data_IF_310146669733
#
_entry.id   IF_310146669733
#
_cell.length_a   1.000
_cell.length_b   1.000
_cell.length_c   1.000
_cell.angle_alpha   90.00
_cell.angle_beta   90.00
_cell.angle_gamma   90.00
#
_symmetry.space_group_name_H-M   'P 1'
#
loop_
_entity.id
_entity.type
_entity.pdbx_description
1 polymer ?
#
# COMPACT_ATOMS: atom_id res chain seq x y z
N UNK A 1 -30.86 12.41 -10.47
CA UNK A 1 -30.19 12.15 -8.88
C UNK A 1 -28.65 12.15 -9.03
N UNK A 2 -27.66 13.22 -8.38
CA UNK A 2 -26.09 12.73 -8.70
C UNK A 2 -25.70 11.88 -7.79
N UNK A 3 -25.20 11.30 -8.89
CA UNK A 3 -24.54 9.50 -7.87
C UNK A 3 -23.55 10.06 -7.01
N UNK A 4 -23.17 9.55 -5.70
CA UNK A 4 -22.45 10.07 -4.77
C UNK A 4 -21.02 9.72 -5.32
N UNK A 5 -20.00 10.54 -5.01
CA UNK A 5 -18.62 10.46 -5.18
C UNK A 5 -17.96 9.51 -4.45
N UNK A 6 -17.41 8.75 -5.66
CA UNK A 6 -16.91 7.05 -4.87
C UNK A 6 -15.27 7.36 -4.69
N UNK A 7 -15.08 6.71 -3.76
CA UNK A 7 -13.07 6.39 -3.65
C UNK A 7 -12.78 5.16 -3.60
N UNK A 8 -12.22 4.73 -4.47
CA UNK A 8 -11.34 3.46 -4.24
C UNK A 8 -9.98 3.81 -3.03
N UNK A 9 -9.73 3.09 -2.21
CA UNK A 9 -8.76 3.31 -1.01
C UNK A 9 -7.98 2.51 -1.63
N UNK A 10 -6.56 2.04 -2.04
CA UNK A 10 -5.60 1.64 -1.91
C UNK A 10 -4.43 1.27 -0.71
N UNK A 11 -4.33 0.24 0.02
CA UNK A 11 -3.29 1.08 1.20
C UNK A 11 -1.93 0.26 0.10
N UNK A 12 -1.19 1.23 -0.13
CA UNK A 12 -0.20 1.11 -0.95
C UNK A 12 1.32 0.17 -0.14
N UNK A 13 1.08 0.78 1.20
CA UNK A 13 2.60 0.30 1.95
C UNK A 13 2.26 -0.37 2.92
N UNK A 14 1.34 -1.11 2.68
CA UNK A 14 1.33 -2.27 3.53
C UNK A 14 1.81 -3.79 2.87
N UNK A 15 1.62 -3.46 1.65
CA UNK A 15 2.65 -4.51 0.54
C UNK A 15 3.69 -4.63 0.88
N UNK A 16 4.31 -3.48 0.91
CA UNK A 16 6.42 -3.16 1.31
C UNK A 16 6.58 -3.62 2.63
N UNK A 17 5.64 -3.48 3.92
CA UNK A 17 5.85 -3.86 5.11
C UNK A 17 5.49 -5.57 5.05
N UNK A 18 4.73 -5.77 4.79
CA UNK A 18 4.17 -7.39 4.91
C UNK A 18 5.00 -8.38 4.35
N UNK A 19 5.75 -7.88 2.75
CA UNK A 19 6.57 -8.66 2.10
C UNK A 19 8.06 -8.62 2.47
N UNK A 20 8.61 -7.30 3.22
CA UNK A 20 9.89 -7.52 3.82
C UNK A 20 9.75 -8.25 5.39
N UNK A 21 8.79 -8.38 6.04
CA UNK A 21 8.43 -9.23 6.87
C UNK A 21 8.28 -10.59 6.56
N UNK A 22 7.81 -11.32 5.38
CA UNK A 22 7.65 -12.17 4.71
C UNK A 22 9.68 -12.66 4.33
N UNK A 23 9.80 -11.83 3.28
CA UNK A 23 10.93 -11.88 3.39
C UNK A 23 11.86 -12.51 4.64
N UNK A 24 12.11 -11.83 5.41
CA UNK A 24 12.50 -12.12 6.40
C UNK A 24 12.55 -13.41 7.23
N UNK A 25 11.19 -13.58 7.13
CA UNK A 25 10.79 -14.58 8.57
C UNK A 25 11.17 -16.24 7.19
N UNK A 26 11.37 -15.91 6.09
CA UNK A 26 11.36 -17.25 5.66
C UNK A 26 12.62 -17.21 4.67
N UNK A 27 13.75 -16.68 4.86
CA UNK A 27 14.81 -16.44 4.29
C UNK A 27 15.00 -16.10 3.10
N UNK A 28 14.23 -15.52 1.80
CA UNK A 28 14.04 -15.58 0.49
C UNK A 28 14.94 -14.12 0.63
N UNK A 29 15.96 -14.36 -0.45
CA UNK A 29 17.19 -13.34 -1.06
C UNK A 29 16.31 -12.76 -2.23
N UNK A 30 16.27 -11.56 -1.59
CA UNK A 30 15.56 -10.21 -2.25
C UNK A 30 16.08 -8.73 -2.48
N UNK A 31 16.24 -8.23 -3.28
CA UNK A 31 16.77 -6.93 -2.65
C UNK A 31 15.84 -5.45 -2.25
N UNK A 32 16.60 -5.38 -0.75
CA UNK A 32 15.61 -4.45 -0.04
C UNK A 32 14.95 -3.37 -1.43
N UNK A 33 15.58 -2.56 -2.43
CA UNK A 33 15.28 -1.64 -3.31
C UNK A 33 14.21 -2.29 -4.43
N UNK A 34 14.22 -3.62 -4.74
CA UNK A 34 13.13 -4.75 -5.40
C UNK A 34 11.65 -4.29 -4.67
N UNK A 35 11.67 -4.90 -2.79
CA UNK A 35 10.63 -5.25 -1.73
C UNK A 35 10.00 -3.93 -2.08
N UNK A 36 10.92 -2.80 -1.82
CA UNK A 36 10.55 -1.03 -1.77
C UNK A 36 10.00 -0.88 -3.05
N UNK A 37 9.65 -1.81 -3.65
CA UNK A 37 8.93 -1.25 -4.90
C UNK A 37 7.36 -1.73 -4.94
N UNK A 38 6.82 -3.20 -4.74
CA UNK A 38 5.96 -3.61 -4.88
C UNK A 38 5.03 -3.08 -4.58
N UNK A 39 4.50 -2.70 -3.62
CA UNK A 39 3.44 -1.48 -3.29
C UNK A 39 2.77 -0.99 -3.99
N UNK A 40 3.89 -0.30 -4.90
CA UNK A 40 3.90 1.46 -5.81
C UNK A 40 3.02 0.72 -6.63
N UNK A 41 3.96 -0.66 -7.35
CA UNK A 41 3.50 -1.46 -8.64
C UNK A 41 2.45 -1.88 -8.58
N UNK A 42 1.36 -2.50 -7.47
CA UNK A 42 0.23 -3.19 -7.56
C UNK A 42 -0.47 -1.95 -7.59
N UNK A 43 -0.04 -0.61 -6.97
CA UNK A 43 -1.11 0.44 -6.96
C UNK A 43 -1.20 1.00 -8.15
N UNK A 44 -0.15 1.38 -9.20
CA UNK A 44 -0.24 1.46 -10.32
C UNK A 44 -0.95 0.34 -11.09
N UNK A 45 -0.86 -0.32 -11.24
CA UNK A 45 -2.17 -1.52 -11.69
C UNK A 45 -3.45 -1.49 -11.34
N UNK A 46 -3.60 -1.47 -9.93
CA UNK A 46 -4.74 -1.24 -9.56
C UNK A 46 -5.49 -0.09 -10.00
N UNK A 47 -4.82 1.39 -10.12
CA UNK A 47 -5.06 2.50 -10.15
C UNK A 47 -5.87 2.44 -11.92
N UNK A 48 -5.22 1.42 -12.62
CA UNK A 48 -5.51 1.32 -14.21
C UNK A 48 -6.71 0.33 -14.40
N UNK A 49 -6.69 -0.78 -13.40
CA UNK A 49 -8.07 -1.17 -13.92
C UNK A 49 -9.07 -0.72 -13.06
N UNK A 50 -9.17 0.17 -12.41
CA UNK A 50 -9.95 0.92 -11.61
C UNK A 50 -10.58 1.92 -12.66
N UNK A 51 -9.47 2.63 -13.31
CA UNK A 51 -10.13 3.73 -14.13
C UNK A 51 -10.27 3.18 -15.61
N UNK A 52 -10.13 1.96 -15.98
CA UNK A 52 -10.45 1.04 -16.62
C UNK A 52 -12.01 1.15 -16.83
N UNK A 53 -12.28 -0.20 -15.50
CA UNK A 53 -13.87 -0.15 -15.34
C UNK A 53 -14.62 0.97 -14.86
N UNK A 54 -14.39 1.75 -14.05
CA UNK A 54 -15.34 2.59 -13.30
C UNK A 54 -14.54 4.12 -13.87
N UNK A 55 -14.54 5.15 -14.71
CA UNK A 55 -13.41 6.33 -14.79
C UNK A 55 -13.77 7.25 -14.06
N UNK A 56 -14.96 7.95 -13.61
CA UNK A 56 -15.32 8.34 -12.30
C UNK A 56 -15.12 8.02 -11.46
N UNK A 57 -14.67 6.79 -10.59
CA UNK A 57 -14.86 6.56 -9.15
C UNK A 57 -13.08 7.36 -8.77
N UNK A 58 -12.69 8.04 -7.80
CA UNK A 58 -11.61 8.42 -7.93
C UNK A 58 -10.70 7.25 -7.16
N UNK A 59 -9.15 7.82 -7.12
CA UNK A 59 -8.18 6.94 -6.56
C UNK A 59 -7.59 7.04 -5.54
N UNK A 60 -7.28 7.01 -4.38
CA UNK A 60 -6.78 7.20 -3.08
C UNK A 60 -5.54 5.91 -2.42
N UNK A 61 -4.18 6.54 -2.54
CA UNK A 61 -2.97 5.68 -2.40
C UNK A 61 -3.25 6.02 -0.78
N UNK A 62 -2.93 5.20 0.27
CA UNK A 62 -3.30 5.02 1.57
C UNK A 62 -2.00 4.21 1.96
N UNK A 63 -1.82 4.74 3.46
CA UNK A 63 -0.72 4.02 4.78
C UNK A 63 0.55 3.94 3.76
N UNK A 64 1.00 5.54 3.37
CA UNK A 64 2.74 5.51 2.94
C UNK A 64 3.79 4.81 3.73
N UNK A 65 4.46 4.46 3.54
CA UNK A 65 5.66 4.02 4.33
C UNK A 65 6.95 4.51 4.14
N UNK A 66 7.02 5.47 2.66
CA UNK A 66 8.13 5.76 1.97
C UNK A 66 7.97 6.97 1.06
N UNK A 67 8.48 7.88 0.68
CA UNK A 67 8.71 8.33 -0.07
C UNK A 67 7.90 8.28 -1.71
N UNK A 68 8.84 7.03 -1.91
CA UNK A 68 8.33 6.37 -3.51
C UNK A 68 6.84 6.48 -3.59
N UNK A 69 5.73 6.10 -2.36
CA UNK A 69 4.54 6.45 -2.46
C UNK A 69 3.88 7.07 -2.73
N UNK A 70 4.90 8.47 -3.23
CA UNK A 70 4.00 9.64 -3.73
C UNK A 70 4.52 10.00 -4.80
N UNK A 71 5.88 10.33 -5.11
CA UNK A 71 6.72 10.37 -6.25
C UNK A 71 6.66 9.51 -7.04
N UNK A 72 6.41 8.12 -7.21
CA UNK A 72 5.87 7.09 -7.77
C UNK A 72 4.26 7.60 -8.31
N UNK A 73 3.20 8.33 -8.01
CA UNK A 73 2.55 8.97 -8.20
C UNK A 73 2.24 9.97 -8.61
N UNK A 74 3.11 10.87 -8.78
CA UNK A 74 3.63 12.01 -10.03
C UNK A 74 2.96 11.89 -11.60
N UNK A 75 1.73 12.85 -11.57
CA UNK A 75 0.99 12.47 -12.90
C UNK A 75 -0.26 11.37 -13.04
N UNK A 76 -0.65 10.97 -12.05
CA UNK A 76 -1.89 9.86 -11.82
C UNK A 76 -3.11 10.99 -11.32
N UNK A 77 -3.88 10.77 -11.57
CA UNK A 77 -5.12 11.54 -11.26
C UNK A 77 -5.39 11.11 -10.01
N UNK A 78 -4.64 10.74 -8.64
CA UNK A 78 -5.41 10.21 -7.26
C UNK A 78 -4.52 11.45 -6.22
N UNK A 79 -5.34 11.07 -5.24
CA UNK A 79 -4.98 11.14 -3.72
C UNK A 79 -4.08 10.35 -3.35
N UNK A 80 -2.78 10.92 -2.40
CA UNK A 80 -2.19 9.84 -1.51
C UNK A 80 -2.56 10.72 -0.08
N UNK A 81 -2.71 9.94 0.90
CA UNK A 81 -2.62 10.21 2.11
C UNK A 81 -1.53 9.94 2.86
N UNK A 82 -0.80 11.10 3.73
CA UNK A 82 0.47 11.14 3.45
C UNK A 82 0.39 11.68 5.98
N UNK A 83 0.89 10.57 5.77
CA UNK A 83 1.93 10.95 7.42
C UNK A 83 2.70 11.91 7.52
N UNK A 84 2.60 13.20 8.45
CA UNK A 84 3.62 14.23 8.96
C UNK A 84 5.09 13.70 9.14
N UNK A 85 4.75 13.30 10.38
CA UNK A 85 6.50 12.53 10.78
C UNK A 85 6.37 11.57 9.88
N UNK A 86 7.89 11.53 9.30
CA UNK A 86 8.84 10.43 9.04
C UNK A 86 8.41 10.25 7.15
N UNK A 87 7.37 11.16 6.69
CA UNK A 87 6.75 11.21 5.07
C UNK A 87 7.43 12.72 5.00
N UNK A 88 6.10 14.01 5.62
CA UNK A 88 5.47 15.06 4.33
C UNK A 88 6.95 15.88 5.19
N UNK A 89 7.49 15.68 6.15
CA UNK A 89 8.71 16.13 7.05
C UNK A 89 9.27 15.86 5.68
N UNK A 90 10.11 14.72 5.59
CA UNK A 90 11.12 14.62 4.65
C UNK A 90 10.73 14.77 3.35
N UNK A 91 9.78 14.75 2.84
CA UNK A 91 9.28 15.35 1.48
C UNK A 91 9.59 16.85 1.18
N UNK A 92 9.33 17.53 2.09
CA UNK A 92 9.24 19.11 2.28
C UNK A 92 11.14 19.44 2.43
N UNK A 93 11.85 18.32 3.52
CA UNK A 93 13.33 18.71 3.71
C UNK A 93 14.19 18.40 2.09
N UNK A 94 14.01 16.65 2.01
CA UNK A 94 14.59 16.52 0.86
C UNK A 94 14.35 17.19 -0.61
N UNK A 95 12.71 18.09 -0.74
CA UNK A 95 12.66 18.99 -2.11
C UNK A 95 12.90 18.31 -3.52
N UNK A 96 12.57 16.77 -3.75
CA UNK A 96 12.91 16.04 -4.52
C UNK A 96 11.99 17.04 -5.77
N UNK A 97 12.64 16.87 -7.04
CA UNK A 97 12.54 17.09 -8.61
C UNK A 97 10.99 16.55 -8.47
N UNK A 98 9.60 17.42 -8.80
CA UNK A 98 8.72 16.92 -9.38
C UNK A 98 8.50 16.77 -10.60
N UNK A 99 8.78 14.70 -11.32
CA UNK A 99 8.95 14.46 -12.13
C UNK A 99 7.18 13.50 -12.47
N UNK A 100 6.93 13.69 -13.57
CA UNK A 100 5.56 12.80 -13.94
C UNK A 100 6.46 11.10 -13.61
N UNK A 101 6.30 10.06 -12.62
CA UNK A 101 6.90 8.95 -12.97
C UNK A 101 6.02 7.92 -13.18
N UNK A 102 4.17 8.17 -12.89
CA UNK A 102 3.38 7.67 -12.81
C UNK A 102 3.34 6.62 -13.70
N UNK A 103 3.48 7.85 -15.33
CA UNK A 103 3.10 6.67 -16.57
C UNK A 103 4.57 6.11 -17.20
N UNK A 104 5.70 6.52 -16.13
CA UNK A 104 7.00 5.12 -16.35
C UNK A 104 6.66 3.63 -16.38
N UNK A 105 7.08 3.46 -17.15
CA UNK A 105 7.10 1.44 -17.63
C UNK A 105 8.03 0.83 -15.78
N UNK A 106 7.05 -0.04 -15.64
CA UNK A 106 7.71 -0.64 -14.14
C UNK A 106 8.94 -1.65 -15.12
N UNK A 107 9.72 -1.57 -14.23
CA UNK A 107 11.00 -2.08 -14.21
C UNK A 107 10.77 -3.49 -14.59
N UNK A 108 11.33 -4.46 -15.80
CA UNK A 108 10.78 -5.77 -16.02
C UNK A 108 11.32 -6.44 -14.89
N UNK A 109 12.46 -6.14 -14.71
CA UNK A 109 13.66 -7.16 -13.76
C UNK A 109 13.21 -7.60 -12.40
N UNK A 110 12.83 -5.62 -11.75
CA UNK A 110 12.18 -5.91 -10.36
C UNK A 110 10.59 -6.31 -10.77
N UNK A 111 9.52 -6.45 -11.62
CA UNK A 111 8.83 -7.09 -11.52
C UNK A 111 8.94 -8.66 -11.67
N UNK A 112 9.68 -9.08 -12.60
CA UNK A 112 9.88 -10.76 -12.82
C UNK A 112 10.76 -11.01 -11.43
N UNK A 113 11.54 -10.64 -10.40
CA UNK A 113 11.83 -10.95 -9.05
C UNK A 113 10.71 -11.03 -8.16
N UNK A 114 9.92 -10.13 -8.37
CA UNK A 114 9.16 -10.11 -7.29
C UNK A 114 7.97 -11.41 -7.59
N UNK A 115 7.64 -11.56 -9.13
CA UNK A 115 6.43 -12.34 -9.26
C UNK A 115 7.43 -14.03 -9.10
N UNK A 116 8.58 -13.95 -8.93
CA UNK A 116 9.54 -15.12 -8.70
C UNK A 116 9.15 -15.47 -7.46
N UNK A 117 9.86 -14.74 -6.62
CA UNK A 117 10.66 -14.85 -5.39
C UNK A 117 9.37 -14.50 -4.09
N UNK A 118 8.25 -13.95 -4.42
CA UNK A 118 6.91 -13.29 -3.34
C UNK A 118 5.38 -13.89 -3.68
N UNK A 119 5.51 -15.46 -3.76
CA UNK A 119 4.17 -15.73 -3.74
C UNK A 119 3.56 -15.04 -3.31
N UNK A 120 2.88 -14.14 -1.85
CA UNK A 120 2.00 -13.35 -1.97
C UNK A 120 1.82 -11.97 -2.66
N UNK A 121 2.53 -11.65 -2.82
CA UNK A 121 3.22 -10.44 -4.21
C UNK A 121 2.51 -11.07 -5.42
N UNK A 122 3.09 -12.31 -6.01
CA UNK A 122 2.30 -12.77 -7.10
C UNK A 122 0.76 -12.99 -7.16
N UNK A 123 0.10 -13.12 -5.69
CA UNK A 123 -1.00 -13.84 -5.70
C UNK A 123 -1.98 -12.54 -5.96
N UNK A 124 -1.44 -11.31 -4.90
CA UNK A 124 -2.36 -10.07 -5.60
C UNK A 124 -2.29 -9.63 -6.44
N UNK A 125 -0.76 -9.55 -7.51
CA UNK A 125 -0.65 -9.03 -8.84
C UNK A 125 -1.36 -9.52 -9.35
N UNK A 126 -1.65 -10.58 -9.28
CA UNK A 126 -2.39 -11.68 -10.32
C UNK A 126 -4.00 -11.03 -10.76
N UNK A 127 -4.92 -11.25 -11.77
CA UNK A 127 -5.78 -10.83 -11.95
C UNK A 127 -7.07 -11.39 -10.80
N UNK A 128 -6.60 -12.85 -11.36
CA UNK A 128 -7.28 -13.94 -10.37
C UNK A 128 -6.58 -14.75 -9.45
N UNK A 129 -5.59 -14.26 -9.19
CA UNK A 129 -4.43 -14.67 -7.87
C UNK A 129 -5.03 -15.17 -6.56
N UNK A 130 -6.31 -14.80 -6.31
CA UNK A 130 -7.19 -14.46 -5.16
C UNK A 130 -8.32 -14.43 -5.35
N UNK A 131 -9.33 -15.79 -4.57
CA UNK A 131 -10.14 -15.42 -4.69
C UNK A 131 -11.31 -14.64 -3.69
N UNK A 132 -12.57 -14.26 -3.73
CA UNK A 132 -13.17 -13.50 -2.38
C UNK A 132 -13.39 -14.15 -0.97
N UNK A 133 -13.43 -15.57 -0.79
CA UNK A 133 -13.16 -16.27 0.07
C UNK A 133 -11.52 -16.24 0.88
N UNK A 134 -11.11 -15.90 0.14
CA UNK A 134 -9.58 -16.26 0.46
C UNK A 134 -8.68 -15.11 0.94
N UNK A 135 -9.32 -13.65 0.59
CA UNK A 135 -9.13 -12.80 1.16
C UNK A 135 -8.72 -12.07 2.83
N UNK A 136 -9.80 -13.27 3.43
CA UNK A 136 -9.57 -12.98 4.86
C UNK A 136 -8.18 -13.43 5.56
N UNK A 137 -7.43 -14.70 4.74
CA UNK A 137 -6.49 -15.14 5.06
C UNK A 137 -5.26 -14.76 4.40
N UNK A 138 -5.45 -13.64 3.16
CA UNK A 138 -4.59 -12.61 2.50
C UNK A 138 -3.38 -11.97 3.40
N UNK A 139 -2.44 -12.38 3.47
CA UNK A 139 -1.22 -11.98 4.59
C UNK A 139 -1.23 -10.42 4.84
N UNK A 140 -1.17 -9.94 3.74
CA UNK A 140 -1.43 -7.96 3.35
C UNK A 140 -2.59 -7.50 4.00
N UNK A 141 -3.54 -8.34 4.13
CA UNK A 141 -5.63 -8.32 4.90
C UNK A 141 -5.05 -8.34 6.49
N UNK A 142 -4.71 -9.08 6.55
CA UNK A 142 -4.30 -9.59 7.96
C UNK A 142 -3.15 -9.10 8.63
N UNK A 143 -2.73 -8.66 8.01
CA UNK A 143 -1.08 -7.34 8.67
C UNK A 143 -2.29 -6.23 8.84
N UNK A 144 -2.95 -5.65 7.74
CA UNK A 144 -3.86 -4.24 7.75
C UNK A 144 -4.54 -4.44 8.74
N UNK A 145 -5.96 -5.45 8.84
CA UNK A 145 -6.63 -5.88 9.84
C UNK A 145 -6.11 -5.57 11.39
N UNK A 146 -5.32 -6.66 11.56
CA UNK A 146 -5.05 -6.64 13.18
C UNK A 146 -3.76 -5.65 13.35
N UNK A 147 -3.36 -4.76 12.93
CA UNK A 147 -3.24 -3.52 13.20
C UNK A 147 -4.14 -2.40 13.83
N UNK A 148 -5.04 -2.46 13.27
CA UNK A 148 -6.75 -2.13 13.58
C UNK A 148 -6.75 -2.35 14.96
N UNK A 149 -6.75 -3.45 14.82
CA UNK A 149 -7.59 -4.44 16.12
C UNK A 149 -6.97 -4.55 17.10
N UNK A 150 -5.67 -4.33 16.58
CA UNK A 150 -4.49 -4.21 18.23
C UNK A 150 -4.57 -2.45 18.71
N UNK A 151 -4.64 -1.40 18.10
CA UNK A 151 -5.19 -0.17 18.22
C UNK A 151 -5.51 -0.27 18.88
N UNK A 152 -7.53 -0.38 18.58
CA UNK A 152 -8.30 -0.22 19.36
C UNK A 152 -8.53 -1.30 20.48
N UNK A 153 -8.13 -2.50 20.77
CA UNK A 153 -8.02 -2.74 21.99
C UNK A 153 -6.56 -1.99 22.91
N UNK A 154 -6.27 -1.43 22.68
CA UNK A 154 -4.65 -0.31 23.58
C UNK A 154 -5.51 0.64 24.16
N UNK A 155 -6.49 1.12 23.18
CA UNK A 155 -7.53 2.24 23.62
C UNK A 155 -8.05 2.12 24.37
N UNK A 156 -8.99 0.93 24.20
CA UNK A 156 -9.84 0.25 25.48
C UNK A 156 -9.09 0.05 26.55
N UNK A 157 -8.43 -0.64 26.71
CA UNK A 157 -7.17 -0.68 27.77
C UNK A 157 -7.11 0.85 28.49
N UNK A 158 -6.22 1.56 27.67
CA UNK A 158 -6.37 2.71 28.41
C UNK A 158 -7.22 3.54 29.20
N UNK A 159 -8.55 3.14 28.33
CA UNK A 159 -9.74 4.01 28.54
C UNK A 159 -10.64 3.56 30.29
N UNK A 160 -10.28 2.22 29.95
CA UNK A 160 -10.43 1.57 31.34
C UNK A 160 -9.75 1.86 32.52
N UNK A 161 -8.54 2.04 32.38
CA UNK A 161 -7.26 2.36 33.50
C UNK A 161 -7.16 4.06 33.66
N UNK A 162 -7.96 4.35 33.12
CA UNK A 162 -8.15 5.98 33.49
C UNK A 162 -9.63 6.26 34.08
N UNK A 163 -10.88 5.47 33.99
CA UNK A 163 -12.21 5.31 34.85
C UNK A 163 -11.62 4.87 35.87
N UNK A 164 -10.57 3.56 36.34
CA UNK A 164 -10.61 3.08 37.76
C UNK A 164 -10.15 3.83 38.60
N UNK A 165 -9.39 5.22 37.77
CA UNK A 165 -8.19 6.27 38.53
C UNK A 165 -9.25 7.34 39.17
N UNK A 166 -10.35 7.52 38.85
CA UNK A 166 -11.43 8.50 38.93
C UNK A 166 -12.38 8.01 40.18
#
# INVERSE_FOLDING_TARGET
>A
RTAPVVYFSHITGIYDEYLGKQAAREGIDISPDTLWQAGIIVAKKAYHLTKRACPAVGFIGGGARGLQHFTEMVGANACITINWQGTADKLLETNPPVVDRFHAPVDEAVLDELLTKMPDFRRGYMLNGITPPEYEGFGPVELFRDSFTSAWENARKLAKERRAKQ
#
